data_IF_936551714659
#
_entry.id   IF_936551714659
#
_cell.length_a   1.000
_cell.length_b   1.000
_cell.length_c   1.000
_cell.angle_alpha   90.00
_cell.angle_beta   90.00
_cell.angle_gamma   90.00
#
_symmetry.space_group_name_H-M   'P 1'
#
loop_
_entity.id
_entity.type
_entity.pdbx_description
1 polymer ?
#
# COMPACT_ATOMS: atom_id res chain seq x y z
N UNK A 1 -3.06 24.33 20.85
CA UNK A 1 -4.55 23.64 21.00
C UNK A 1 -4.72 22.64 19.91
N UNK A 2 -4.77 21.13 20.39
CA UNK A 2 -5.20 20.09 19.82
C UNK A 2 -6.21 19.90 19.78
N UNK A 3 -7.11 19.70 18.34
CA UNK A 3 -8.27 19.74 18.12
C UNK A 3 -8.55 18.44 18.14
N UNK A 4 -9.54 17.72 18.99
CA UNK A 4 -9.92 16.60 19.46
C UNK A 4 -10.41 15.82 18.20
N UNK A 5 -9.93 14.83 17.32
CA UNK A 5 -10.97 14.20 16.21
C UNK A 5 -11.73 13.39 17.16
N UNK A 6 -13.24 14.00 16.43
CA UNK A 6 -14.15 13.07 16.71
C UNK A 6 -14.75 11.92 16.40
N UNK A 7 -15.29 10.92 17.34
CA UNK A 7 -16.18 9.91 17.22
C UNK A 7 -15.51 8.58 16.04
N UNK A 8 -14.76 8.76 15.40
CA UNK A 8 -14.64 7.49 14.54
C UNK A 8 -13.27 6.70 15.21
N UNK A 9 -12.72 7.41 15.84
CA UNK A 9 -11.07 6.68 16.49
C UNK A 9 -11.46 6.21 17.63
N UNK A 10 -12.54 5.93 18.17
CA UNK A 10 -12.73 5.65 19.62
C UNK A 10 -13.36 3.60 18.99
N UNK A 11 -14.05 3.32 17.83
CA UNK A 11 -14.79 1.86 17.57
C UNK A 11 -13.33 1.33 16.66
N UNK A 12 -12.18 1.93 16.71
CA UNK A 12 -10.74 1.72 15.84
C UNK A 12 -9.65 1.32 16.95
N UNK A 13 -9.77 1.97 18.01
CA UNK A 13 -9.26 1.53 19.46
C UNK A 13 -9.56 0.35 19.67
N UNK A 14 -11.02 0.20 19.98
CA UNK A 14 -11.85 -0.87 20.36
C UNK A 14 -11.50 -2.15 19.43
N UNK A 15 -11.25 -2.24 18.31
CA UNK A 15 -10.75 -3.14 17.63
C UNK A 15 -9.95 -4.12 17.85
N UNK A 16 -8.67 -2.76 17.78
CA UNK A 16 -7.50 -3.27 18.07
C UNK A 16 -7.25 -3.61 19.33
N UNK A 17 -7.65 -3.59 20.42
CA UNK A 17 -8.33 -4.10 21.64
C UNK A 17 -8.70 -5.63 21.30
N UNK A 18 -10.09 -5.94 20.75
CA UNK A 18 -10.41 -7.07 20.45
C UNK A 18 -8.97 -8.50 20.48
N UNK A 19 -8.35 -8.19 19.09
CA UNK A 19 -6.84 -8.90 18.29
C UNK A 19 -5.95 -8.90 19.18
N UNK A 20 -5.49 -7.33 20.30
CA UNK A 20 -4.37 -7.71 21.22
C UNK A 20 -4.59 -8.41 22.33
N UNK A 21 -6.13 -8.61 23.18
CA UNK A 21 -6.50 -9.57 24.04
C UNK A 21 -6.53 -10.73 24.09
N UNK A 22 -7.39 -11.28 22.34
CA UNK A 22 -7.36 -12.15 22.19
C UNK A 22 -6.00 -13.51 22.24
N UNK A 23 -4.82 -12.74 21.52
CA UNK A 23 -3.24 -13.30 21.37
C UNK A 23 -2.90 -13.47 23.09
N UNK A 24 -3.10 -12.34 23.77
CA UNK A 24 -2.44 -12.48 24.94
C UNK A 24 -3.29 -13.21 25.85
N UNK A 25 -4.31 -14.02 26.02
CA UNK A 25 -5.22 -14.98 26.56
C UNK A 25 -4.52 -16.31 26.17
N UNK A 26 -4.21 -16.32 25.03
CA UNK A 26 -3.55 -17.60 24.53
C UNK A 26 -2.41 -17.72 24.97
N UNK A 27 -1.67 -17.50 25.45
CA UNK A 27 -0.17 -17.43 26.26
C UNK A 27 -0.18 -17.37 27.45
N UNK A 28 -1.68 -16.77 28.44
CA UNK A 28 -1.35 -16.83 29.49
C UNK A 28 -1.47 -18.77 29.93
N UNK A 29 -0.10 -19.42 30.76
CA UNK A 29 -0.60 -20.33 31.49
C UNK A 29 -1.35 -20.10 32.83
N UNK A 30 -2.16 -21.49 33.02
CA UNK A 30 -3.00 -21.06 34.48
C UNK A 30 -2.49 -20.26 35.42
N UNK A 31 -3.04 -19.10 36.09
CA UNK A 31 -2.11 -18.44 36.83
C UNK A 31 -2.35 -19.04 38.26
N UNK A 32 -1.18 -19.50 38.68
CA UNK A 32 -1.10 -20.10 39.62
C UNK A 32 -0.83 -19.05 40.94
N UNK A 33 -2.20 -19.33 41.70
CA UNK A 33 -2.73 -18.54 43.02
C UNK A 33 -2.10 -18.58 43.82
N UNK A 34 -0.43 -18.28 43.58
CA UNK A 34 0.23 -17.95 44.78
C UNK A 34 1.51 -17.39 44.26
N UNK A 35 1.11 -16.35 43.51
CA UNK A 35 2.47 -15.21 43.24
C UNK A 35 2.65 -14.14 44.37
N UNK A 36 3.51 -13.62 44.90
CA UNK A 36 3.74 -12.42 45.74
C UNK A 36 4.05 -11.03 44.71
N UNK A 37 3.61 -10.99 43.55
CA UNK A 37 4.08 -10.30 42.78
C UNK A 37 2.92 -9.32 42.57
N UNK A 38 3.01 -8.09 42.36
CA UNK A 38 2.06 -7.02 41.48
C UNK A 38 0.66 -7.84 41.00
N UNK A 39 -0.39 -7.39 40.97
CA UNK A 39 -1.25 -7.74 40.76
C UNK A 39 -1.38 -7.52 39.23
N UNK A 40 -1.33 -8.02 38.14
CA UNK A 40 -1.29 -7.81 36.60
C UNK A 40 -2.30 -6.63 35.96
N UNK A 41 -3.35 -6.30 36.78
CA UNK A 41 -4.19 -5.42 36.59
C UNK A 41 -3.73 -4.04 36.76
N UNK A 42 -2.76 -4.26 37.76
CA UNK A 42 -1.96 -2.93 38.33
C UNK A 42 -1.04 -2.19 37.25
N UNK A 43 -0.50 -3.12 36.59
CA UNK A 43 -0.04 -2.20 35.53
C UNK A 43 -0.48 -2.46 33.92
N UNK A 44 -2.17 -2.76 34.26
CA UNK A 44 -2.26 -2.60 32.97
C UNK A 44 -2.95 -0.82 31.98
N UNK A 45 -3.15 0.00 32.93
CA UNK A 45 -2.95 1.29 33.12
C UNK A 45 -2.11 1.81 31.91
N UNK A 46 -0.39 1.41 32.90
CA UNK A 46 0.62 2.28 31.83
C UNK A 46 0.45 0.68 30.59
N UNK A 47 0.38 -0.43 30.40
CA UNK A 47 0.51 -0.84 29.13
C UNK A 47 -0.45 -0.37 28.38
N UNK A 48 -1.48 -0.16 28.77
CA UNK A 48 -2.31 0.40 28.00
C UNK A 48 -1.78 2.08 27.47
N UNK A 49 -1.19 2.58 28.26
CA UNK A 49 -0.54 3.77 27.52
C UNK A 49 0.07 4.28 26.46
N UNK A 50 1.08 2.69 27.02
CA UNK A 50 2.07 2.71 26.08
C UNK A 50 1.38 2.16 24.81
N UNK A 51 0.54 1.17 25.07
CA UNK A 51 -0.09 0.31 23.04
C UNK A 51 -0.43 1.96 22.82
N UNK A 52 -1.85 2.94 22.96
CA UNK A 52 -2.04 4.19 22.57
C UNK A 52 -1.03 4.54 21.81
N UNK A 53 0.37 4.94 22.37
CA UNK A 53 1.41 6.05 22.00
C UNK A 53 1.75 5.27 20.95
N UNK A 54 1.89 3.91 20.83
CA UNK A 54 2.57 3.48 19.75
C UNK A 54 1.53 3.25 18.73
N UNK A 55 0.31 3.34 18.83
CA UNK A 55 -0.99 3.52 18.00
C UNK A 55 -0.70 4.46 17.20
N UNK A 56 -0.46 5.68 18.06
CA UNK A 56 -0.61 7.07 17.58
C UNK A 56 0.60 7.65 16.63
N UNK A 57 1.78 6.56 17.20
CA UNK A 57 3.21 7.28 16.15
C UNK A 57 3.04 6.37 14.88
N UNK A 58 1.97 5.11 15.61
CA UNK A 58 2.49 4.29 13.74
C UNK A 58 1.44 5.15 12.69
N UNK A 59 0.19 5.43 13.50
CA UNK A 59 -0.75 6.55 12.35
C UNK A 59 -0.52 7.68 11.73
N UNK A 60 0.68 8.20 12.66
CA UNK A 60 1.23 9.30 12.08
C UNK A 60 2.40 9.23 11.64
N UNK A 61 2.94 8.18 11.29
CA UNK A 61 4.01 7.84 10.28
C UNK A 61 3.29 7.48 8.66
N UNK A 62 3.78 8.27 7.99
CA UNK A 62 4.19 7.67 6.42
C UNK A 62 4.30 6.26 6.07
N UNK A 63 3.49 5.28 5.90
CA UNK A 63 3.52 4.28 5.75
C UNK A 63 4.16 3.96 4.01
N UNK A 64 4.09 4.88 3.19
CA UNK A 64 4.36 4.95 1.91
C UNK A 64 5.74 5.23 1.28
N UNK A 65 6.93 4.44 1.23
CA UNK A 65 8.17 4.93 0.99
C UNK A 65 7.95 5.06 -0.37
N UNK A 66 9.12 5.82 -1.08
CA UNK A 66 9.85 5.82 -2.55
C UNK A 66 10.99 4.64 -2.30
N UNK A 67 10.73 4.64 -4.00
CA UNK A 67 11.53 3.02 -4.33
C UNK A 67 12.53 3.33 -5.89
N UNK A 68 13.67 3.44 -5.87
CA UNK A 68 14.03 3.79 -7.23
C UNK A 68 13.69 2.88 -8.03
N UNK A 69 13.74 3.13 -9.06
CA UNK A 69 13.47 2.15 -10.76
C UNK A 69 14.41 0.60 -10.23
N UNK A 70 15.97 1.57 -9.92
CA UNK A 70 16.78 0.40 -9.89
C UNK A 70 16.69 -1.24 -8.59
N UNK A 71 16.12 -0.26 -7.34
CA UNK A 71 15.89 -0.84 -6.42
C UNK A 71 14.00 -1.70 -6.67
N UNK A 72 13.15 -1.24 -7.42
CA UNK A 72 11.97 -1.82 -8.09
C UNK A 72 12.28 -3.22 -9.12
N UNK A 73 13.48 -2.57 -10.01
CA UNK A 73 13.82 -3.89 -11.18
C UNK A 73 14.14 -5.14 -10.21
N UNK A 74 14.93 -4.92 -8.45
CA UNK A 74 14.98 -5.96 -8.00
C UNK A 74 13.87 -6.77 -7.12
N UNK A 75 13.23 -5.91 -6.94
CA UNK A 75 12.27 -6.80 -5.60
C UNK A 75 10.69 -6.74 -6.59
N UNK A 76 10.52 -6.36 -8.12
CA UNK A 76 9.58 -6.40 -9.05
C UNK A 76 9.86 -7.40 -10.10
N UNK A 77 10.34 -8.52 -9.93
CA UNK A 77 10.85 -9.22 -10.91
C UNK A 77 9.21 -9.60 -12.08
N UNK A 78 9.67 -10.22 -13.20
CA UNK A 78 8.77 -10.65 -14.33
C UNK A 78 8.20 -12.10 -13.83
N UNK A 79 6.43 -12.21 -14.16
CA UNK A 79 5.12 -12.78 -13.89
C UNK A 79 4.96 -12.57 -12.46
N UNK A 80 5.99 -11.57 -11.56
CA UNK A 80 4.86 -11.25 -10.12
C UNK A 80 4.05 -10.65 -10.35
N UNK A 81 2.98 -10.90 -9.51
CA UNK A 81 1.47 -10.36 -9.24
C UNK A 81 1.82 -9.17 -7.81
N UNK A 82 1.02 -8.26 -8.39
CA UNK A 82 1.43 -6.94 -7.34
C UNK A 82 -0.16 -6.59 -7.01
N UNK A 83 -0.93 -5.93 -6.22
CA UNK A 83 -1.64 -5.10 -6.19
C UNK A 83 -1.03 -3.64 -6.19
N UNK A 84 -2.17 -2.87 -6.98
CA UNK A 84 -2.09 -1.29 -7.37
C UNK A 84 -2.97 -0.36 -6.77
N UNK A 85 -3.09 0.32 -5.81
CA UNK A 85 -3.98 0.86 -5.31
C UNK A 85 -3.95 2.52 -5.80
N UNK A 86 -5.22 3.12 -6.47
CA UNK A 86 -5.03 4.31 -7.15
C UNK A 86 -5.53 5.55 -6.08
N UNK A 87 -4.80 6.63 -6.00
CA UNK A 87 -4.30 7.49 -5.10
C UNK A 87 -5.84 7.97 -5.11
N UNK A 88 -6.18 8.40 -6.30
CA UNK A 88 -7.71 9.82 -6.44
C UNK A 88 -9.01 8.75 -5.62
N UNK A 89 -9.17 7.71 -6.19
CA UNK A 89 -10.10 6.67 -6.15
C UNK A 89 -10.20 5.50 -5.04
N UNK A 90 -8.94 5.24 -4.41
CA UNK A 90 -9.00 4.18 -3.72
C UNK A 90 -9.36 2.82 -3.96
N UNK A 91 -9.72 2.60 -5.31
CA UNK A 91 -9.95 1.60 -6.26
C UNK A 91 -8.48 0.72 -6.09
N UNK A 92 -8.72 -0.29 -5.62
CA UNK A 92 -7.61 -1.80 -5.58
C UNK A 92 -7.71 -2.59 -6.63
N UNK A 93 -6.61 -2.95 -7.79
CA UNK A 93 -6.67 -3.93 -8.03
C UNK A 93 -5.29 -4.56 -8.65
N UNK A 94 -5.13 -5.91 -9.69
CA UNK A 94 -3.70 -6.68 -9.62
C UNK A 94 -3.62 -6.43 -10.94
N UNK A 95 -2.38 -6.51 -10.91
CA UNK A 95 -1.42 -6.22 -12.43
C UNK A 95 -0.30 -7.27 -12.40
N UNK A 96 0.05 -7.99 -13.24
CA UNK A 96 0.96 -8.89 -13.96
C UNK A 96 2.06 -8.22 -14.05
N UNK A 97 3.76 -7.91 -13.83
CA UNK A 97 5.02 -7.60 -14.20
C UNK A 97 5.15 -8.48 -15.77
N UNK A 98 5.34 -8.06 -16.97
CA UNK A 98 5.44 -9.27 -18.04
C UNK A 98 7.05 -8.92 -18.58
N UNK A 99 7.25 -7.29 -18.75
CA UNK A 99 8.69 -6.52 -19.29
C UNK A 99 8.90 -5.73 -18.58
N UNK A 100 9.71 -5.02 -19.01
CA UNK A 100 10.53 -3.65 -18.33
C UNK A 100 12.08 -3.46 -18.30
N UNK A 101 12.12 -2.47 -18.67
CA UNK A 101 13.79 -2.96 -18.41
C UNK A 101 13.89 -1.20 -18.03
N UNK A 102 13.20 0.23 -18.40
CA UNK A 102 13.33 1.62 -17.52
C UNK A 102 12.13 1.63 -16.63
N UNK A 103 11.04 0.77 -16.50
CA UNK A 103 9.87 1.01 -15.72
C UNK A 103 9.56 -0.22 -15.83
N UNK A 104 8.33 -0.59 -15.15
CA UNK A 104 7.54 -1.64 -14.96
C UNK A 104 6.79 -2.09 -16.20
N UNK A 105 6.65 -2.63 -17.20
CA UNK A 105 5.75 -3.19 -17.81
C UNK A 105 4.34 -4.14 -17.62
N UNK A 106 3.72 -3.94 -17.30
CA UNK A 106 2.80 -4.67 -16.63
C UNK A 106 1.44 -4.48 -17.31
N UNK A 107 0.63 -5.84 -16.47
CA UNK A 107 -0.78 -6.06 -17.51
C UNK A 107 -1.50 -6.49 -15.97
N UNK A 108 -3.25 -5.83 -16.39
CA UNK A 108 -3.97 -6.15 -15.39
C UNK A 108 -3.84 -7.53 -15.31
N UNK A 109 -3.82 -8.48 -13.99
CA UNK A 109 -3.79 -9.72 -13.96
C UNK A 109 -4.99 -10.67 -14.75
N UNK A 110 -6.28 -9.64 -14.53
CA UNK A 110 -7.46 -10.75 -14.61
C UNK A 110 -8.62 -9.81 -15.57
N UNK A 111 -9.34 -9.94 -16.35
CA UNK A 111 -10.55 -9.13 -16.72
C UNK A 111 -11.20 -7.90 -15.70
N UNK A 112 -11.34 -8.64 -14.47
CA UNK A 112 -12.14 -7.55 -13.53
C UNK A 112 -10.75 -6.36 -12.97
N UNK A 113 -9.32 -7.13 -13.21
CA UNK A 113 -8.44 -5.72 -12.97
C UNK A 113 -8.54 -4.80 -14.33
N UNK A 114 -9.02 -5.22 -15.26
CA UNK A 114 -9.17 -4.28 -16.84
C UNK A 114 -10.29 -3.34 -16.67
N UNK A 115 -11.69 -3.50 -16.28
CA UNK A 115 -12.58 -3.27 -15.88
C UNK A 115 -12.54 -1.79 -14.84
N UNK A 116 -11.77 -1.99 -13.90
CA UNK A 116 -10.81 -1.23 -12.74
C UNK A 116 -10.32 -0.44 -13.42
N UNK A 117 -9.19 -0.69 -14.50
CA UNK A 117 -8.39 -0.02 -14.85
C UNK A 117 -8.96 1.07 -15.47
N UNK A 118 -9.81 0.42 -16.97
CA UNK A 118 -10.75 0.64 -17.54
C UNK A 118 -11.60 2.49 -17.23
N UNK A 119 -12.05 2.11 -16.02
CA UNK A 119 -13.22 2.86 -14.72
C UNK A 119 -12.63 4.04 -14.81
N UNK A 120 -10.99 3.42 -14.33
CA UNK A 120 -10.26 4.84 -13.78
C UNK A 120 -10.03 5.86 -15.01
N UNK A 121 -10.10 5.73 -15.88
CA UNK A 121 -9.63 6.49 -16.94
C UNK A 121 -11.22 6.77 -18.10
N UNK A 122 -12.46 6.38 -17.87
CA UNK A 122 -14.04 7.02 -18.19
C UNK A 122 -13.96 6.34 -18.59
N UNK A 123 -13.78 4.50 -18.81
CA UNK A 123 -13.68 3.33 -20.14
C UNK A 123 -13.00 4.06 -21.47
N UNK A 124 -12.05 4.66 -21.75
CA UNK A 124 -11.21 5.08 -22.54
C UNK A 124 -9.74 4.67 -22.27
N UNK A 125 -8.62 4.34 -22.93
CA UNK A 125 -7.30 4.52 -22.95
C UNK A 125 -6.85 6.05 -22.67
N UNK A 126 -6.00 6.14 -21.86
CA UNK A 126 -5.54 7.36 -21.96
C UNK A 126 -4.00 7.12 -21.46
N UNK A 127 -3.17 8.12 -21.95
CA UNK A 127 -1.54 8.30 -21.31
C UNK A 127 -1.21 9.23 -20.44
N UNK A 128 -3.11 9.52 -19.53
CA UNK A 128 -2.45 10.87 -18.17
C UNK A 128 -1.82 10.08 -17.09
N UNK A 129 -1.13 10.79 -16.06
CA UNK A 129 -0.45 10.47 -15.43
C UNK A 129 -1.39 9.83 -13.95
N UNK A 130 -1.95 9.08 -13.50
CA UNK A 130 -2.20 8.48 -12.10
C UNK A 130 -1.32 8.14 -11.35
N UNK A 131 -1.23 8.98 -9.85
CA UNK A 131 -0.66 8.38 -8.67
C UNK A 131 -1.11 7.50 -8.29
N UNK A 132 -0.33 6.25 -7.92
CA UNK A 132 -0.70 4.91 -7.49
C UNK A 132 -0.08 4.25 -6.39
N UNK A 133 0.00 3.53 -5.37
CA UNK A 133 0.50 2.79 -4.37
C UNK A 133 0.66 1.30 -5.07
N UNK A 134 2.05 0.72 -4.96
CA UNK A 134 2.20 -0.82 -5.21
C UNK A 134 2.42 -1.40 -4.46
N UNK A 135 1.48 -2.19 -3.80
CA UNK A 135 2.23 -3.36 -2.87
C UNK A 135 3.69 -4.34 -3.41
N UNK A 136 4.47 -4.52 -2.61
CA UNK A 136 5.99 -5.18 -3.11
C UNK A 136 6.39 -5.60 -1.44
N UNK A 137 6.42 -7.00 -1.39
CA UNK A 137 7.42 -7.63 -0.02
C UNK A 137 6.83 -6.91 1.08
N UNK A 138 5.42 -6.99 1.22
CA UNK A 138 4.66 -6.76 2.85
C UNK A 138 4.84 -5.19 2.75
N UNK A 139 5.24 -4.44 1.62
CA UNK A 139 5.43 -2.76 1.91
C UNK A 139 4.98 -2.01 0.40
N UNK A 140 4.82 -0.85 1.11
CA UNK A 140 3.50 0.02 0.14
C UNK A 140 4.48 1.15 -0.65
N UNK A 141 4.74 1.38 -1.74
CA UNK A 141 5.56 1.91 -2.17
C UNK A 141 4.90 3.01 -3.29
N UNK A 142 5.59 4.39 -3.46
CA UNK A 142 4.78 5.20 -4.37
C UNK A 142 5.71 4.89 -5.57
N UNK A 143 4.08 5.33 -6.20
CA UNK A 143 4.59 4.63 -7.97
C UNK A 143 3.34 5.97 -8.41
N UNK A 144 3.46 5.61 -10.14
CA UNK A 144 2.72 6.54 -11.17
C UNK A 144 2.28 5.26 -12.16
N UNK A 145 1.37 5.49 -12.64
CA UNK A 145 0.56 4.83 -13.70
C UNK A 145 0.37 5.69 -14.92
N UNK A 146 0.51 4.72 -16.57
CA UNK A 146 -1.13 5.12 -17.43
C UNK A 146 -1.81 4.30 -17.74
N UNK A 147 -2.74 4.29 -18.51
CA UNK A 147 -3.77 3.66 -18.68
C UNK A 147 -3.82 3.18 -20.27
N UNK A 148 -3.07 3.60 -21.20
CA UNK A 148 -2.22 3.15 -22.24
C UNK A 148 -1.99 1.96 -23.17
N UNK A 149 -3.01 0.82 -23.41
CA UNK A 149 -2.11 -0.49 -23.83
C UNK A 149 -1.25 0.05 -25.09
N UNK A 150 -0.30 -0.67 -25.28
CA UNK A 150 0.85 -0.84 -25.97
C UNK A 150 1.64 -1.81 -25.37
N UNK A 151 2.64 -2.02 -27.11
CA UNK A 151 3.28 -2.89 -27.56
C UNK A 151 2.71 -4.37 -27.49
N UNK A 152 3.06 -5.63 -26.63
CA UNK A 152 2.37 -6.67 -26.54
C UNK A 152 1.99 -7.05 -25.44
N UNK A 153 1.12 -7.33 -25.03
CA UNK A 153 0.41 -7.89 -23.57
C UNK A 153 -0.18 -9.79 -23.46
N UNK A 154 -0.94 -9.96 -22.53
CA UNK A 154 -1.49 -11.55 -22.86
C UNK A 154 -2.69 -11.72 -23.01
N UNK A 155 -3.06 -12.97 -23.11
CA UNK A 155 -4.41 -13.09 -23.44
C UNK A 155 -5.05 -13.09 -22.48
N UNK A 156 -6.48 -13.28 -22.47
CA UNK A 156 -7.69 -13.56 -21.30
C UNK A 156 -7.85 -12.75 -20.45
N UNK A 157 -6.65 -11.48 -20.58
CA UNK A 157 -7.32 -10.67 -19.39
C UNK A 157 -8.68 -9.71 -19.76
N UNK A 158 -8.52 -9.33 -21.17
CA UNK A 158 -9.66 -8.56 -21.74
C UNK A 158 -8.52 -6.74 -21.96
N UNK A 159 -7.39 -7.13 -22.21
CA UNK A 159 -6.76 -5.50 -22.18
C UNK A 159 -5.55 -5.76 -23.57
N UNK A 160 -5.43 -5.16 -23.97
CA UNK A 160 -4.44 -5.11 -25.32
C UNK A 160 -3.42 -4.88 -25.74
N UNK A 161 -2.28 -5.34 -24.58
CA UNK A 161 -1.15 -4.86 -24.76
C UNK A 161 -0.34 -4.66 -23.27
N UNK A 162 0.11 -3.84 -22.58
CA UNK A 162 0.24 -3.62 -21.26
C UNK A 162 0.58 -2.07 -21.80
N UNK A 163 0.80 -1.38 -20.01
CA UNK A 163 0.93 -0.37 -19.69
C UNK A 163 2.26 -0.16 -18.63
N UNK A 164 2.60 0.84 -18.37
CA UNK A 164 3.73 1.27 -17.91
C UNK A 164 3.29 1.66 -16.02
N UNK A 165 4.10 0.57 -15.23
CA UNK A 165 4.34 1.59 -13.83
C UNK A 165 6.01 2.32 -13.64
N UNK A 166 5.69 3.07 -13.47
CA UNK A 166 7.02 4.27 -13.01
C UNK A 166 7.01 4.45 -11.41
N UNK A 167 8.34 4.11 -10.96
CA UNK A 167 9.19 4.39 -9.98
C UNK A 167 9.96 5.61 -10.30
N UNK A 168 10.52 5.92 -9.16
CA UNK A 168 12.02 6.74 -8.75
C UNK A 168 12.21 6.79 -9.56
N UNK A 169 13.36 7.36 -10.60
CA UNK A 169 14.10 7.61 -11.47
C UNK A 169 13.88 7.07 -12.79
N UNK A 170 12.77 6.12 -12.96
CA UNK A 170 11.87 5.56 -13.67
C UNK A 170 11.98 6.16 -15.48
N UNK A 171 12.56 6.07 -16.49
CA UNK A 171 12.99 6.66 -17.74
C UNK A 171 11.42 6.13 -18.89
N UNK A 172 11.65 6.97 -20.01
CA UNK A 172 10.00 6.48 -20.50
C UNK A 172 11.29 6.05 -21.55
N UNK A 173 10.61 5.11 -22.86
CA UNK A 173 11.17 4.29 -23.71
C UNK A 173 11.33 5.64 -25.04
N UNK A 174 10.27 5.95 -25.39
CA UNK A 174 11.14 7.11 -26.48
C UNK A 174 11.89 8.25 -26.45
N UNK A 175 11.79 8.86 -24.92
CA UNK A 175 12.80 9.66 -24.80
C UNK A 175 14.22 9.73 -24.03
N UNK A 176 13.87 8.19 -23.16
CA UNK A 176 14.81 7.49 -22.36
C UNK A 176 15.22 8.73 -20.71
N UNK A 177 13.85 9.81 -20.78
CA UNK A 177 14.11 10.68 -19.63
C UNK A 177 13.58 10.70 -18.91
N UNK A 178 13.99 11.15 -17.57
CA UNK A 178 13.12 10.78 -16.33
C UNK A 178 12.04 11.81 -16.76
N UNK A 179 10.39 11.36 -16.82
CA UNK A 179 9.49 12.21 -17.10
C UNK A 179 8.94 12.88 -15.72
N UNK A 180 8.92 14.43 -15.52
CA UNK A 180 8.49 15.26 -14.22
C UNK A 180 7.03 14.82 -14.04
N UNK A 181 6.12 14.44 -15.35
CA UNK A 181 4.94 14.16 -14.69
C UNK A 181 4.51 12.82 -13.65
N UNK A 182 5.36 11.61 -14.61
CA UNK A 182 5.38 11.00 -13.46
C UNK A 182 6.29 11.05 -11.75
N UNK A 183 7.09 11.81 -12.20
CA UNK A 183 7.74 12.04 -10.73
C UNK A 183 6.92 12.98 -10.00
N UNK A 184 6.01 13.57 -10.58
CA UNK A 184 4.95 14.43 -9.52
C UNK A 184 3.42 13.37 -9.26
N UNK A 185 3.42 12.45 -9.46
CA UNK A 185 2.66 11.28 -9.46
C UNK A 185 3.10 10.73 -8.45
N UNK A 186 4.25 10.15 -8.85
CA UNK A 186 4.80 9.54 -7.57
C UNK A 186 4.95 10.12 -5.94
N UNK A 187 4.98 11.55 -6.01
CA UNK A 187 5.31 13.06 -5.20
C UNK A 187 4.08 12.40 -4.37
N UNK A 188 2.71 12.65 -5.60
CA UNK A 188 1.82 12.83 -5.06
C UNK A 188 1.32 11.63 -4.32
N UNK A 189 1.84 10.51 -4.48
CA UNK A 189 1.38 9.06 -4.23
C UNK A 189 1.96 8.87 -2.76
N UNK A 190 3.05 9.08 -2.63
CA UNK A 190 4.03 9.60 -1.02
C UNK A 190 3.10 9.85 -0.60
N UNK A 191 2.66 11.23 -0.78
CA UNK A 191 1.82 12.27 0.23
C UNK A 191 0.54 11.88 0.62
N UNK A 192 0.36 11.08 -0.02
CA UNK A 192 -1.25 10.62 0.00
C UNK A 192 -1.93 9.11 -0.52
N UNK A 193 -0.97 8.65 -0.42
CA UNK A 193 -1.68 7.22 -0.87
C UNK A 193 -1.72 6.36 0.49
N UNK A 194 -1.17 6.82 1.85
CA UNK A 194 -1.18 6.05 3.01
C UNK A 194 -2.71 5.86 3.64
N UNK A 195 -3.44 7.28 2.81
CA UNK A 195 -4.84 7.58 3.37
C UNK A 195 -5.90 6.45 3.21
N UNK A 196 -5.31 5.34 1.79
CA UNK A 196 -6.25 4.28 1.89
C UNK A 196 -6.11 3.16 2.49
N UNK A 197 -4.94 2.89 3.42
CA UNK A 197 -4.14 2.05 3.81
C UNK A 197 -4.91 1.62 5.41
N UNK A 198 -5.29 0.32 5.80
CA UNK A 198 -5.80 0.36 6.90
C UNK A 198 -4.93 0.01 8.06
N UNK A 199 -5.25 -0.02 9.10
CA UNK A 199 -3.96 -0.32 10.40
C UNK A 199 -2.90 -1.45 10.33
N UNK A 200 -3.36 -2.34 9.82
CA UNK A 200 -2.36 -3.57 9.89
C UNK A 200 -1.69 -3.57 8.65
N UNK A 201 -2.09 -3.01 7.47
CA UNK A 201 -1.00 -2.84 6.05
C UNK A 201 0.18 -1.43 6.70
N UNK A 202 -0.36 -0.50 7.59
CA UNK A 202 0.56 0.59 8.10
C UNK A 202 1.40 -0.39 8.78
N UNK A 203 1.05 -0.99 9.70
CA UNK A 203 1.95 -1.68 10.89
C UNK A 203 2.68 -2.70 10.16
N UNK A 204 2.12 -3.64 9.28
CA UNK A 204 3.67 -3.80 8.22
C UNK A 204 4.08 -3.69 7.83
N UNK A 205 3.96 -2.27 7.28
CA UNK A 205 4.60 -1.27 6.72
C UNK A 205 6.03 -0.80 7.60
N UNK A 206 6.18 -1.27 8.50
CA UNK A 206 7.19 -0.80 9.72
C UNK A 206 7.94 -1.75 10.53
N UNK A 207 7.04 -3.08 10.24
CA UNK A 207 7.43 -4.43 11.30
C UNK A 207 7.79 -5.45 10.69
#
# INVERSE_FOLDING_TARGET
MRKLIHGQSIFRVLTAFLLCFTTMLALSSPVRANAKGASPLAELPVQMEALIEQYQDIMEKNPISFLSWEQADTIFPHNTTVEVIDVETGQRFFVQRIYGSLHADVVPKQQQDTQILSALYGGTYSWDRRAIVVGLEGRYYAASMNGMPHGNGIEGNGYPGHFCIHFVDSKTHGGRNVCPQHQAKIHQAYEQGGQWLSFEERWHSFV
#
